data_IF_505154377205
#
_entry.id   IF_505154377205
#
_cell.length_a   1.000
_cell.length_b   1.000
_cell.length_c   1.000
_cell.angle_alpha   90.00
_cell.angle_beta   90.00
_cell.angle_gamma   90.00
#
_symmetry.space_group_name_H-M   'P 1'
#
loop_
_entity.id
_entity.type
_entity.pdbx_description
1 polymer ?
#
# COMPACT_ATOMS: atom_id res chain seq x y z
N UNK A 1 70.41 20.72 -3.86
CA UNK A 1 69.16 20.84 -3.36
C UNK A 1 68.47 20.04 -4.66
N UNK A 2 68.25 18.79 -4.28
CA UNK A 2 67.51 18.22 -5.52
C UNK A 2 66.25 17.90 -4.95
N UNK A 3 65.48 18.09 -5.60
CA UNK A 3 63.37 18.73 -5.44
C UNK A 3 63.49 17.04 -6.11
N UNK A 4 62.63 15.94 -5.61
CA UNK A 4 62.09 14.76 -5.92
C UNK A 4 60.69 14.85 -6.19
N UNK A 5 60.13 14.66 -7.12
CA UNK A 5 58.83 15.05 -7.86
C UNK A 5 58.05 13.76 -7.77
N UNK A 6 57.30 13.34 -6.45
CA UNK A 6 57.07 12.43 -6.65
C UNK A 6 55.26 12.38 -7.31
N UNK A 7 55.26 11.70 -8.64
CA UNK A 7 54.12 11.51 -9.44
C UNK A 7 52.69 10.54 -8.49
N UNK A 8 52.05 11.47 -8.47
CA UNK A 8 50.81 10.33 -7.26
C UNK A 8 50.18 9.88 -8.69
N UNK A 9 49.91 7.91 -9.38
CA UNK A 9 49.00 7.81 -9.86
C UNK A 9 47.97 7.23 -9.49
N UNK A 10 46.90 7.82 -10.15
CA UNK A 10 45.68 7.91 -9.74
C UNK A 10 45.12 6.50 -10.42
N UNK A 11 45.07 5.27 -9.70
CA UNK A 11 44.44 4.01 -10.18
C UNK A 11 43.10 4.61 -10.23
N UNK A 12 42.61 4.27 -11.41
CA UNK A 12 41.16 4.60 -12.52
C UNK A 12 40.42 2.84 -12.12
N UNK A 13 39.86 2.37 -11.01
CA UNK A 13 39.46 1.38 -11.22
C UNK A 13 38.15 1.11 -12.46
N UNK A 14 38.32 -0.10 -13.22
CA UNK A 14 37.30 -0.14 -14.48
C UNK A 14 35.57 -0.01 -13.43
N UNK A 15 34.51 0.70 -13.72
CA UNK A 15 33.28 0.48 -13.50
C UNK A 15 32.80 -0.76 -14.49
N UNK A 16 32.52 -1.77 -14.14
CA UNK A 16 32.09 -2.92 -15.08
C UNK A 16 30.88 -2.69 -15.24
N UNK A 17 30.77 -2.58 -16.71
CA UNK A 17 29.70 -2.36 -17.32
C UNK A 17 28.55 -3.20 -17.30
N UNK A 18 27.89 -2.93 -16.93
CA UNK A 18 26.20 -3.94 -16.18
C UNK A 18 25.96 -4.65 -17.68
N UNK A 19 25.80 -5.98 -17.57
CA UNK A 19 25.82 -7.08 -18.64
C UNK A 19 23.99 -6.73 -19.11
N UNK A 20 23.76 -6.06 -20.43
CA UNK A 20 22.37 -5.46 -20.71
C UNK A 20 21.39 -6.94 -20.19
N UNK A 21 20.33 -6.29 -20.00
CA UNK A 21 18.61 -7.44 -19.75
C UNK A 21 18.32 -7.97 -20.80
N UNK A 22 18.54 -9.34 -20.80
CA UNK A 22 18.39 -9.90 -22.51
C UNK A 22 16.91 -9.45 -22.44
N UNK A 23 16.17 -9.12 -24.02
CA UNK A 23 14.88 -8.86 -24.39
C UNK A 23 14.25 -9.63 -23.96
N UNK A 24 12.98 -8.85 -23.51
CA UNK A 24 11.61 -9.64 -23.10
C UNK A 24 10.96 -10.38 -24.15
N UNK A 25 11.39 -12.43 -24.12
CA UNK A 25 10.39 -12.74 -25.45
C UNK A 25 8.83 -12.83 -24.79
N UNK A 26 8.06 -12.22 -25.44
CA UNK A 26 6.78 -12.78 -25.42
C UNK A 26 5.83 -13.48 -25.63
N UNK A 27 4.63 -13.91 -24.90
CA UNK A 27 3.87 -15.29 -25.87
C UNK A 27 2.82 -14.61 -24.55
N UNK A 28 1.81 -15.87 -25.11
CA UNK A 28 0.55 -15.58 -24.35
C UNK A 28 0.49 -15.94 -23.00
N UNK A 29 -0.44 -15.14 -22.36
CA UNK A 29 -0.34 -15.62 -20.86
C UNK A 29 -1.41 -16.26 -20.70
N UNK A 30 -1.24 -17.05 -19.43
CA UNK A 30 -2.24 -18.29 -18.92
C UNK A 30 -2.96 -17.16 -18.05
N UNK A 31 -3.82 -16.11 -18.77
CA UNK A 31 -4.77 -15.17 -17.76
C UNK A 31 -6.40 -15.42 -18.61
N UNK A 32 -7.09 -16.04 -18.03
CA UNK A 32 -8.33 -16.25 -18.59
C UNK A 32 -9.13 -14.77 -19.72
N UNK A 33 -9.96 -14.89 -19.86
CA UNK A 33 -10.54 -13.68 -20.87
C UNK A 33 -9.77 -12.55 -20.92
N UNK A 34 -8.36 -12.84 -21.01
CA UNK A 34 -7.34 -11.87 -21.89
C UNK A 34 -6.78 -11.45 -22.55
N UNK A 35 -7.01 -12.28 -23.81
CA UNK A 35 -6.25 -13.08 -24.98
C UNK A 35 -5.38 -12.05 -25.40
N UNK A 36 -5.57 -10.72 -25.15
CA UNK A 36 -4.62 -9.80 -25.79
C UNK A 36 -2.95 -9.67 -24.47
N UNK A 37 -3.30 -10.41 -23.48
CA UNK A 37 -2.05 -10.21 -22.32
C UNK A 37 -0.77 -11.07 -23.19
N UNK A 38 0.46 -10.18 -22.88
CA UNK A 38 1.66 -11.09 -23.25
C UNK A 38 2.53 -11.14 -21.91
N UNK A 39 2.88 -12.59 -22.16
CA UNK A 39 3.92 -12.59 -20.89
C UNK A 39 5.17 -12.88 -21.25
N UNK A 40 6.17 -12.61 -19.96
CA UNK A 40 7.38 -12.61 -20.39
C UNK A 40 8.37 -13.16 -19.40
N UNK A 41 9.07 -14.07 -19.19
CA UNK A 41 10.00 -14.09 -17.82
C UNK A 41 10.97 -13.27 -17.92
N UNK A 42 11.25 -12.82 -16.87
CA UNK A 42 12.25 -11.64 -16.60
C UNK A 42 13.11 -12.13 -15.02
N UNK A 43 14.62 -12.74 -15.33
CA UNK A 43 15.32 -12.81 -14.46
C UNK A 43 15.78 -11.15 -13.84
N UNK A 44 15.92 -11.61 -12.59
CA UNK A 44 16.19 -10.34 -12.15
C UNK A 44 17.34 -10.79 -10.29
N UNK A 45 17.80 -9.85 -9.96
CA UNK A 45 18.90 -10.40 -8.78
C UNK A 45 18.37 -10.26 -7.41
N UNK A 46 18.40 -11.02 -6.38
CA UNK A 46 17.28 -11.40 -5.33
C UNK A 46 17.52 -10.05 -4.83
N UNK A 47 18.83 -9.93 -4.51
CA UNK A 47 19.33 -8.50 -4.02
C UNK A 47 20.78 -7.92 -4.82
N UNK A 48 20.70 -6.44 -4.05
CA UNK A 48 21.87 -6.14 -4.84
C UNK A 48 23.38 -6.51 -4.30
N UNK A 49 23.38 -7.57 -3.54
CA UNK A 49 24.48 -8.18 -2.83
C UNK A 49 24.74 -9.48 -3.28
N UNK A 50 23.65 -10.34 -4.04
CA UNK A 50 23.25 -11.89 -4.14
C UNK A 50 23.93 -11.97 -5.84
N UNK A 51 24.68 -13.28 -6.43
CA UNK A 51 24.31 -13.33 -7.10
C UNK A 51 23.09 -14.63 -7.64
N UNK A 52 22.42 -14.83 -6.80
CA UNK A 52 21.13 -14.90 -6.72
C UNK A 52 19.87 -14.84 -7.41
N UNK A 53 19.53 -15.25 -8.60
CA UNK A 53 18.38 -14.74 -9.55
C UNK A 53 17.12 -15.25 -9.14
N UNK A 54 16.08 -14.50 -9.28
CA UNK A 54 14.62 -15.06 -9.20
C UNK A 54 14.25 -15.02 -10.22
N UNK A 55 13.31 -15.29 -11.30
CA UNK A 55 12.35 -14.84 -12.45
C UNK A 55 10.98 -15.01 -12.40
N UNK A 56 10.80 -13.22 -12.55
CA UNK A 56 9.35 -12.59 -12.48
C UNK A 56 8.55 -12.79 -13.59
N UNK A 57 7.43 -13.05 -13.66
CA UNK A 57 6.34 -12.89 -14.38
C UNK A 57 6.09 -11.33 -15.02
N UNK A 58 6.75 -10.74 -16.13
CA UNK A 58 5.91 -9.54 -16.87
C UNK A 58 4.87 -10.18 -17.69
N UNK A 59 3.87 -8.77 -17.38
CA UNK A 59 2.93 -9.12 -18.75
C UNK A 59 2.54 -7.78 -18.90
N UNK A 60 2.39 -7.41 -20.34
CA UNK A 60 2.20 -6.38 -21.41
C UNK A 60 0.73 -6.45 -21.56
N UNK A 61 -0.04 -5.41 -21.72
CA UNK A 61 -0.93 -5.00 -22.72
C UNK A 61 -0.47 -4.27 -24.03
N UNK A 62 -0.47 -4.53 -25.65
CA UNK A 62 0.24 -3.97 -26.23
C UNK A 62 -0.27 -2.99 -26.68
N UNK A 63 0.43 -1.44 -27.22
CA UNK A 63 -0.57 -0.27 -27.93
C UNK A 63 -0.91 -0.87 -28.83
N UNK A 64 -2.40 -0.08 -29.05
CA UNK A 64 -3.15 -0.42 -30.22
C UNK A 64 -2.78 0.18 -31.73
N UNK A 65 -2.47 1.39 -31.59
CA UNK A 65 -1.37 2.23 -32.52
C UNK A 65 -0.12 2.12 -32.22
N UNK A 66 0.78 3.37 -32.68
CA UNK A 66 2.75 3.40 -32.94
C UNK A 66 2.68 3.67 -31.12
N UNK A 67 3.63 2.82 -31.01
CA UNK A 67 4.39 2.73 -29.78
C UNK A 67 4.87 3.70 -29.83
N UNK A 68 4.64 5.03 -28.53
CA UNK A 68 5.83 6.17 -28.22
C UNK A 68 6.78 5.72 -26.55
N UNK A 69 6.10 4.56 -26.15
CA UNK A 69 6.87 4.15 -25.01
C UNK A 69 6.00 3.22 -24.41
N UNK A 70 6.31 2.67 -22.78
CA UNK A 70 5.43 2.11 -22.00
C UNK A 70 4.92 2.72 -20.18
N UNK A 71 4.20 1.94 -19.86
CA UNK A 71 3.50 2.27 -18.79
C UNK A 71 3.52 0.94 -17.72
N UNK A 72 4.20 1.46 -16.52
CA UNK A 72 4.56 0.54 -15.72
C UNK A 72 3.50 1.03 -14.36
N UNK A 73 2.32 0.14 -14.50
CA UNK A 73 1.02 -0.50 -13.31
C UNK A 73 1.21 -1.17 -11.68
N UNK A 74 0.93 -1.01 -11.07
CA UNK A 74 1.29 -1.61 -9.76
C UNK A 74 -0.63 -1.23 -9.23
N UNK A 75 -1.12 -2.00 -8.83
CA UNK A 75 -2.74 -1.90 -8.46
C UNK A 75 -2.72 -2.44 -7.00
N UNK A 76 -1.91 -2.34 -6.22
CA UNK A 76 -1.31 -2.61 -5.23
C UNK A 76 -1.93 -3.50 -4.27
N UNK A 77 -1.83 -3.60 -3.00
CA UNK A 77 -2.76 -4.60 -2.47
C UNK A 77 -1.72 -4.35 -0.60
N UNK A 78 -0.83 -5.22 -0.38
CA UNK A 78 0.22 -6.03 -1.24
C UNK A 78 -0.37 -7.16 -1.63
N UNK A 79 0.35 -7.52 -3.04
CA UNK A 79 -0.21 -8.98 -3.20
C UNK A 79 0.66 -9.30 -4.54
N UNK A 80 0.69 -10.41 -4.89
CA UNK A 80 0.56 -11.34 -6.26
C UNK A 80 -0.67 -10.65 -7.27
N UNK A 81 -1.03 -11.11 -7.99
CA UNK A 81 -2.01 -11.57 -8.77
C UNK A 81 -2.33 -9.68 -9.69
N UNK A 82 -1.12 -9.14 -10.06
CA UNK A 82 -0.70 -8.20 -10.59
C UNK A 82 -1.13 -8.05 -12.50
N UNK A 83 -0.71 -9.07 -12.83
CA UNK A 83 -1.40 -9.61 -14.19
C UNK A 83 -2.78 -9.99 -14.07
N UNK A 84 -3.10 -10.80 -13.74
CA UNK A 84 -4.58 -11.00 -13.33
C UNK A 84 -5.35 -9.64 -13.50
N UNK A 85 -4.92 -9.14 -12.51
CA UNK A 85 -5.24 -7.50 -12.01
C UNK A 85 -5.39 -6.82 -13.02
N UNK A 86 -4.50 -6.78 -14.43
CA UNK A 86 -4.48 -6.11 -15.58
C UNK A 86 -5.13 -7.04 -16.42
N UNK A 87 -5.62 -7.74 -16.20
CA UNK A 87 -6.16 -8.61 -17.49
C UNK A 87 -7.94 -8.37 -17.10
N UNK A 88 -7.84 -8.18 -15.89
CA UNK A 88 -9.90 -8.38 -15.24
C UNK A 88 -10.02 -6.40 -16.17
N UNK A 89 -8.83 -5.87 -16.10
CA UNK A 89 -9.39 -4.55 -16.23
C UNK A 89 -8.87 -3.60 -17.42
N UNK A 90 -8.83 -4.55 -18.71
CA UNK A 90 -7.79 -3.85 -19.63
C UNK A 90 -8.59 -2.59 -20.20
N UNK A 91 -9.85 -2.40 -20.35
CA UNK A 91 -10.69 -1.45 -20.66
C UNK A 91 -10.32 0.04 -20.39
N UNK A 92 -10.01 -0.08 -18.77
CA UNK A 92 -9.19 1.59 -18.10
C UNK A 92 -7.80 2.15 -19.03
N UNK A 93 -7.52 0.98 -19.83
CA UNK A 93 -6.12 1.60 -20.58
C UNK A 93 -6.46 2.01 -22.05
N UNK A 94 -7.29 1.66 -22.43
CA UNK A 94 -8.20 2.16 -23.89
C UNK A 94 -7.34 3.14 -24.40
N UNK A 95 -7.51 4.61 -23.72
CA UNK A 95 -6.95 5.65 -24.13
C UNK A 95 -5.11 5.70 -24.10
N UNK A 96 -4.97 4.99 -23.28
CA UNK A 96 -3.24 5.10 -23.05
C UNK A 96 -2.45 3.95 -23.96
N UNK A 97 -3.23 3.11 -24.17
CA UNK A 97 -2.93 1.99 -25.60
C UNK A 97 -2.97 2.43 -26.80
N UNK A 98 -3.50 3.64 -27.02
CA UNK A 98 -3.33 4.39 -28.24
C UNK A 98 -1.98 4.50 -28.41
N UNK A 99 -0.97 4.67 -27.26
CA UNK A 99 0.21 4.96 -27.91
C UNK A 99 1.13 4.28 -27.19
N UNK A 100 1.09 3.69 -25.99
CA UNK A 100 1.79 2.91 -24.77
C UNK A 100 1.61 1.24 -24.75
N UNK A 101 2.19 0.64 -24.56
CA UNK A 101 2.17 -0.34 -24.14
C UNK A 101 2.03 -0.47 -22.26
N UNK A 102 0.94 -0.95 -21.82
CA UNK A 102 0.39 -0.97 -20.49
C UNK A 102 1.37 -2.28 -19.92
N UNK A 103 2.29 -2.01 -18.33
CA UNK A 103 2.86 -3.41 -18.42
C UNK A 103 2.64 -3.68 -16.74
N UNK A 104 2.59 -4.52 -16.40
CA UNK A 104 2.62 -5.08 -14.76
C UNK A 104 3.54 -5.71 -14.84
N UNK A 105 4.01 -6.52 -13.08
CA UNK A 105 4.53 -7.96 -12.72
C UNK A 105 3.88 -8.23 -11.37
N UNK A 106 3.95 -9.87 -11.55
CA UNK A 106 3.81 -10.05 -10.06
C UNK A 106 4.53 -9.69 -9.17
N UNK A 107 5.06 -9.39 -8.07
CA UNK A 107 5.65 -8.82 -7.64
C UNK A 107 6.24 -10.68 -6.70
N UNK A 108 7.63 -10.23 -6.27
CA UNK A 108 8.23 -11.16 -5.61
C UNK A 108 7.58 -11.39 -4.12
N UNK A 109 7.84 -12.95 -4.25
CA UNK A 109 7.64 -13.14 -2.73
C UNK A 109 5.98 -13.21 -2.20
N UNK A 110 4.84 -13.13 -3.18
CA UNK A 110 3.63 -13.95 -3.30
C UNK A 110 3.56 -14.34 -3.98
N UNK A 111 2.35 -15.11 -3.73
CA UNK A 111 1.98 -16.02 -4.59
C UNK A 111 1.06 -15.16 -6.51
N UNK A 112 1.52 -15.69 -7.45
CA UNK A 112 1.44 -15.56 -8.53
C UNK A 112 1.92 -16.15 -9.69
N UNK A 113 1.65 -15.73 -10.70
CA UNK A 113 2.54 -16.52 -11.83
C UNK A 113 4.29 -15.96 -11.83
N UNK A 114 4.76 -15.33 -11.10
CA UNK A 114 6.11 -15.17 -10.78
C UNK A 114 6.40 -16.71 -9.96
N UNK A 115 7.77 -16.97 -10.36
CA UNK A 115 8.46 -18.14 -9.55
C UNK A 115 8.89 -17.70 -8.47
N UNK A 116 9.14 -16.72 -7.86
CA UNK A 116 9.71 -16.87 -6.37
C UNK A 116 8.89 -16.30 -5.04
N UNK A 117 7.63 -17.35 -5.05
CA UNK A 117 6.54 -17.33 -4.02
C UNK A 117 7.48 -17.61 -2.22
N UNK A 118 7.11 -16.82 -1.62
CA UNK A 118 7.82 -17.71 -0.18
C UNK A 118 6.31 -18.77 0.19
N UNK A 119 6.45 -19.64 0.51
CA UNK A 119 5.53 -20.82 1.34
C UNK A 119 5.36 -20.36 2.70
N UNK A 120 4.54 -19.37 2.88
CA UNK A 120 4.19 -19.01 4.21
C UNK A 120 2.51 -19.28 4.60
N UNK A 121 2.26 -19.69 5.62
CA UNK A 121 0.85 -19.22 5.79
C UNK A 121 0.48 -18.11 5.94
N UNK A 122 -0.42 -17.87 4.85
CA UNK A 122 -0.53 -15.89 4.62
C UNK A 122 -2.49 -15.86 5.57
N UNK A 123 -2.70 -16.92 5.92
CA UNK A 123 -3.92 -16.64 7.05
C UNK A 123 -4.01 -15.97 7.56
N UNK A 124 -5.29 -15.79 8.02
CA UNK A 124 -5.88 -14.44 8.64
C UNK A 124 -5.83 -14.63 10.12
N UNK A 125 -5.02 -13.67 11.06
CA UNK A 125 -4.74 -14.54 12.72
C UNK A 125 -6.30 -13.75 12.81
N UNK A 126 -7.06 -14.89 13.96
CA UNK A 126 -8.19 -14.85 14.39
C UNK A 126 -7.93 -14.15 15.83
N UNK A 127 -6.89 -13.87 16.58
CA UNK A 127 -6.59 -13.77 17.70
C UNK A 127 -6.37 -11.86 17.80
N UNK A 128 -7.20 -11.15 18.48
CA UNK A 128 -7.59 -9.63 18.47
C UNK A 128 -5.85 -8.75 18.92
N UNK A 129 -5.58 -8.18 17.59
CA UNK A 129 -4.14 -7.85 17.57
C UNK A 129 -3.83 -6.62 18.52
N UNK A 130 -5.02 -6.06 19.69
CA UNK A 130 -4.63 -5.16 20.71
C UNK A 130 -4.22 -5.69 22.04
N UNK A 131 -3.07 -5.36 22.34
CA UNK A 131 -2.78 -6.14 23.85
C UNK A 131 -3.08 -4.63 24.72
N UNK A 132 -4.01 -5.40 25.42
CA UNK A 132 -4.28 -4.64 26.62
C UNK A 132 -2.89 -4.11 27.92
N UNK A 133 -1.94 -5.01 28.21
CA UNK A 133 -1.34 -4.95 28.58
C UNK A 133 0.13 -5.23 28.56
N UNK A 134 1.03 -5.36 29.17
CA UNK A 134 2.46 -5.75 28.81
C UNK A 134 2.65 -7.34 28.26
N UNK A 135 2.19 -8.20 28.83
CA UNK A 135 1.46 -9.70 28.62
C UNK A 135 1.25 -9.60 28.02
N UNK A 136 0.14 -8.95 27.74
CA UNK A 136 -0.38 -9.62 26.28
C UNK A 136 0.36 -8.86 24.83
N UNK A 137 1.00 -8.01 25.42
CA UNK A 137 2.12 -7.17 24.29
C UNK A 137 3.22 -8.85 23.99
N UNK A 138 3.06 -9.06 24.75
CA UNK A 138 4.63 -9.81 25.00
C UNK A 138 3.67 -11.36 24.54
N UNK A 139 3.37 -11.74 25.18
CA UNK A 139 2.40 -12.85 23.89
C UNK A 139 2.48 -12.70 22.57
N UNK A 140 1.83 -11.41 21.63
CA UNK A 140 1.28 -10.82 20.79
C UNK A 140 2.90 -11.03 19.43
N UNK A 141 4.28 -10.41 20.16
CA UNK A 141 5.24 -10.04 19.91
C UNK A 141 5.83 -11.59 19.44
N UNK A 142 5.60 -12.50 20.79
CA UNK A 142 6.18 -13.90 20.94
C UNK A 142 5.50 -14.52 19.81
N UNK A 143 4.40 -14.55 19.19
CA UNK A 143 3.46 -15.07 18.65
C UNK A 143 3.93 -14.61 16.88
N UNK A 144 3.84 -13.60 17.01
CA UNK A 144 4.21 -12.80 15.83
C UNK A 144 5.78 -13.35 15.36
N UNK A 145 6.45 -13.16 16.11
CA UNK A 145 8.42 -13.77 16.30
C UNK A 145 7.95 -15.17 15.12
N UNK A 146 7.16 -15.79 15.94
CA UNK A 146 7.34 -17.16 15.88
C UNK A 146 6.93 -17.47 14.58
N UNK A 147 5.83 -16.73 13.49
CA UNK A 147 5.61 -16.79 12.41
C UNK A 147 6.32 -16.27 11.37
N UNK A 148 6.87 -15.09 11.90
CA UNK A 148 8.03 -14.99 11.32
C UNK A 148 9.33 -15.61 11.24
N UNK A 149 9.60 -16.26 11.76
CA UNK A 149 10.71 -17.07 11.89
C UNK A 149 10.69 -18.12 11.02
N UNK A 150 9.13 -19.21 11.17
CA UNK A 150 8.44 -20.38 10.43
C UNK A 150 8.61 -19.29 8.79
N UNK A 151 8.25 -18.50 8.26
CA UNK A 151 7.88 -18.26 7.02
C UNK A 151 9.32 -17.95 6.60
N UNK A 152 10.54 -17.45 7.20
CA UNK A 152 11.51 -16.87 7.04
C UNK A 152 12.38 -18.15 6.62
N UNK A 153 12.33 -19.06 7.52
CA UNK A 153 12.82 -20.48 7.38
C UNK A 153 12.85 -21.13 5.88
N UNK A 154 11.47 -20.68 5.22
CA UNK A 154 10.98 -21.33 3.70
C UNK A 154 12.70 -20.97 2.50
N UNK A 155 12.80 -19.34 2.50
CA UNK A 155 13.61 -18.67 2.34
C UNK A 155 14.21 -17.62 2.46
N UNK A 156 15.48 -17.75 3.57
CA UNK A 156 15.41 -16.22 4.31
C UNK A 156 15.60 -14.64 3.72
N UNK A 157 16.67 -15.60 2.56
CA UNK A 157 16.98 -14.37 1.61
C UNK A 157 15.98 -13.34 0.98
N UNK A 158 15.07 -14.16 0.45
CA UNK A 158 13.75 -13.45 -0.40
C UNK A 158 12.84 -13.15 0.98
N UNK A 159 12.58 -13.17 2.35
CA UNK A 159 11.98 -13.17 2.52
C UNK A 159 12.49 -11.82 3.57
N UNK A 160 13.32 -11.70 3.32
CA UNK A 160 14.36 -10.21 4.08
C UNK A 160 14.71 -9.19 2.35
N UNK A 161 14.12 -9.69 1.55
CA UNK A 161 14.08 -8.88 -0.06
C UNK A 161 12.84 -8.56 -0.32
N UNK A 162 11.67 -8.36 0.68
CA UNK A 162 10.15 -8.32 0.39
C UNK A 162 10.13 -6.99 -0.05
N UNK A 163 10.44 -6.15 0.76
CA UNK A 163 10.31 -4.63 1.01
C UNK A 163 9.71 -3.92 -0.65
N UNK A 164 9.12 -3.06 -0.41
CA UNK A 164 9.07 -1.99 -1.69
C UNK A 164 9.98 -1.51 -2.42
N UNK A 165 10.73 -1.43 -1.73
CA UNK A 165 12.69 -0.86 -2.00
C UNK A 165 12.51 -1.82 -3.19
N UNK A 166 12.84 -3.63 -2.97
CA UNK A 166 13.27 -4.81 -3.81
C UNK A 166 11.88 -4.47 -5.23
N UNK A 167 10.74 -4.44 -4.85
CA UNK A 167 10.14 -4.51 -5.73
C UNK A 167 10.49 -3.06 -6.44
N UNK A 168 10.65 -2.15 -6.14
CA UNK A 168 11.20 -0.83 -7.32
C UNK A 168 12.36 -1.04 -7.65
N UNK A 169 13.36 -1.91 -7.24
CA UNK A 169 14.55 -2.21 -8.33
C UNK A 169 13.80 -3.70 -9.64
N UNK A 170 13.05 -4.58 -9.10
CA UNK A 170 12.02 -5.32 -9.78
C UNK A 170 11.36 -3.98 -10.96
N UNK A 171 10.85 -3.21 -10.55
CA UNK A 171 10.47 -2.24 -11.55
C UNK A 171 11.49 -1.51 -12.57
N UNK A 172 11.92 -1.05 -12.18
CA UNK A 172 13.78 -1.05 -12.56
C UNK A 172 14.11 -1.81 -13.73
N UNK A 173 14.45 -3.02 -13.32
CA UNK A 173 14.79 -4.30 -14.13
C UNK A 173 13.75 -4.34 -15.19
N UNK A 174 12.04 -4.37 -15.02
CA UNK A 174 11.46 -4.37 -16.28
C UNK A 174 11.57 -3.15 -17.00
N UNK A 175 11.64 -1.97 -16.50
CA UNK A 175 12.14 -0.67 -17.31
C UNK A 175 13.22 -0.69 -18.50
N UNK A 176 14.28 -1.76 -18.14
CA UNK A 176 15.72 -1.79 -18.45
C UNK A 176 15.04 -2.51 -19.37
N UNK A 177 14.75 -3.68 -19.31
CA UNK A 177 14.05 -4.92 -20.28
C UNK A 177 13.32 -4.70 -21.56
N UNK A 178 12.58 -3.35 -21.15
CA UNK A 178 11.40 -2.61 -22.13
C UNK A 178 12.30 -1.71 -23.10
N UNK A 179 13.62 -1.45 -22.69
CA UNK A 179 14.09 -0.69 -23.39
C UNK A 179 13.78 0.97 -23.13
N UNK A 180 13.39 1.32 -22.03
CA UNK A 180 12.71 2.39 -21.62
C UNK A 180 13.74 3.44 -20.98
N UNK A 181 14.57 4.62 -21.02
CA UNK A 181 15.35 5.43 -20.58
C UNK A 181 14.65 6.11 -19.26
N UNK A 182 13.19 6.38 -19.18
CA UNK A 182 12.41 6.87 -18.07
C UNK A 182 11.25 5.86 -18.06
N UNK A 183 10.50 5.69 -17.11
CA UNK A 183 9.33 5.16 -16.72
C UNK A 183 8.26 5.57 -16.11
N UNK A 184 6.92 5.73 -17.15
CA UNK A 184 5.55 6.47 -16.29
C UNK A 184 5.54 5.40 -15.60
N UNK A 185 4.87 5.38 -14.68
CA UNK A 185 4.61 4.85 -13.55
C UNK A 185 3.17 4.94 -12.81
N UNK A 186 2.27 4.10 -12.62
CA UNK A 186 0.84 4.13 -12.07
C UNK A 186 1.10 3.52 -10.50
N UNK A 187 1.09 4.46 -9.69
CA UNK A 187 1.67 3.27 -8.13
C UNK A 187 -0.18 3.41 -7.40
N UNK A 188 -0.83 2.12 -7.76
CA UNK A 188 -2.30 2.40 -7.09
C UNK A 188 -2.84 1.83 -5.43
N UNK A 189 -2.83 2.16 -4.59
CA UNK A 189 -2.96 1.77 -2.68
C UNK A 189 -1.74 1.12 -2.54
N UNK A 190 -1.22 0.52 -2.31
CA UNK A 190 0.42 -0.08 -1.83
C UNK A 190 1.08 0.12 -3.16
N UNK A 191 0.55 0.39 -4.10
CA UNK A 191 1.90 0.48 -5.54
C UNK A 191 1.91 1.91 -5.31
N UNK A 192 1.21 2.61 -4.17
CA UNK A 192 1.44 3.94 -4.14
C UNK A 192 3.39 4.26 -3.68
N UNK A 193 3.14 3.14 -2.91
CA UNK A 193 4.18 2.95 -1.49
C UNK A 193 5.56 2.30 -2.56
N UNK A 194 5.42 1.84 -3.17
CA UNK A 194 6.01 0.99 -4.36
C UNK A 194 6.65 2.19 -5.00
N UNK A 195 6.05 2.91 -5.67
CA UNK A 195 6.29 4.34 -6.74
C UNK A 195 6.82 5.67 -5.60
N UNK A 196 6.83 5.60 -4.16
CA UNK A 196 7.63 6.39 -3.75
C UNK A 196 8.97 5.48 -3.33
N UNK A 197 9.24 4.54 -3.12
CA UNK A 197 10.30 3.75 -3.01
C UNK A 197 11.23 4.29 -4.69
N UNK A 198 10.51 3.46 -5.61
CA UNK A 198 11.21 4.04 -6.77
C UNK A 198 11.59 5.46 -6.88
N UNK A 199 10.70 6.58 -6.61
CA UNK A 199 11.25 7.66 -6.78
C UNK A 199 12.34 7.88 -5.82
N UNK A 200 12.58 7.40 -4.60
CA UNK A 200 14.04 7.50 -3.78
C UNK A 200 15.27 6.69 -4.67
N UNK A 201 15.16 6.08 -4.89
CA UNK A 201 15.99 5.15 -5.92
C UNK A 201 16.59 5.49 -6.89
N UNK A 202 15.63 5.79 -7.84
CA UNK A 202 15.65 6.41 -9.22
C UNK A 202 15.22 7.59 -9.75
N UNK A 203 15.14 8.33 -9.03
CA UNK A 203 14.78 9.78 -9.44
C UNK A 203 15.12 10.17 -11.10
N UNK A 204 16.18 10.00 -11.21
CA UNK A 204 16.41 10.39 -12.96
C UNK A 204 15.37 9.52 -13.69
N UNK A 205 15.28 8.68 -13.66
CA UNK A 205 14.67 7.58 -14.06
C UNK A 205 12.86 7.71 -14.11
N UNK A 206 12.16 8.64 -13.97
CA UNK A 206 11.24 8.87 -13.31
C UNK A 206 10.65 9.74 -14.92
N UNK A 207 9.68 9.41 -15.56
CA UNK A 207 9.49 10.62 -16.28
C UNK A 207 7.67 11.03 -16.34
N UNK A 208 6.90 10.13 -15.54
CA UNK A 208 5.52 10.47 -14.88
C UNK A 208 5.51 9.79 -13.96
N UNK A 209 4.56 10.13 -12.97
CA UNK A 209 4.38 9.29 -11.60
C UNK A 209 3.05 9.81 -11.09
N UNK A 210 2.23 8.88 -11.19
CA UNK A 210 0.50 9.08 -10.90
C UNK A 210 0.52 8.08 -9.73
N UNK A 211 -0.19 8.92 -8.42
CA UNK A 211 -0.14 7.68 -7.06
C UNK A 211 -2.08 8.22 -6.59
N UNK A 212 -2.35 6.66 -6.74
CA UNK A 212 -3.50 7.09 -6.08
C UNK A 212 -4.41 6.06 -5.04
N UNK A 213 -4.99 7.07 -3.78
CA UNK A 213 -5.24 6.06 -2.98
C UNK A 213 -4.08 5.48 -1.91
N UNK A 214 -3.11 6.45 -2.02
CA UNK A 214 -1.66 5.71 -1.44
C UNK A 214 -1.25 5.67 0.33
N UNK A 215 -1.27 5.43 0.76
CA UNK A 215 -0.47 5.88 2.14
C UNK A 215 0.72 6.94 2.08
N UNK A 216 1.01 7.68 2.99
CA UNK A 216 2.54 8.56 2.70
C UNK A 216 3.11 7.78 3.56
N UNK A 217 4.60 7.42 2.34
CA UNK A 217 5.39 6.51 2.76
C UNK A 217 7.32 7.33 3.11
N UNK A 218 6.48 8.64 3.28
CA UNK A 218 7.63 9.65 3.29
C UNK A 218 8.11 10.39 4.33
N UNK A 219 7.43 10.46 5.80
CA UNK A 219 7.59 11.13 6.67
C UNK A 219 8.23 10.49 7.89
N UNK A 220 9.45 11.46 8.15
CA UNK A 220 10.75 10.38 9.46
C UNK A 220 10.18 10.48 10.40
N UNK A 221 8.68 11.18 10.78
CA UNK A 221 8.20 11.45 11.94
C UNK A 221 6.71 10.23 12.03
N UNK A 222 7.42 9.28 11.77
CA UNK A 222 5.84 8.37 11.37
C UNK A 222 4.90 8.81 12.42
N UNK A 223 5.05 8.88 14.17
CA UNK A 223 4.21 9.39 15.02
C UNK A 223 3.56 9.97 14.01
N UNK A 224 3.76 11.34 14.23
CA UNK A 224 2.94 13.02 13.31
C UNK A 224 2.18 12.26 11.86
N UNK A 225 2.32 11.33 11.17
CA UNK A 225 1.58 10.81 10.22
C UNK A 225 0.76 9.87 10.82
N UNK A 226 1.02 9.02 11.62
CA UNK A 226 -0.52 8.37 12.81
C UNK A 226 -1.13 9.61 13.38
N UNK A 227 -0.69 10.41 13.24
CA UNK A 227 -1.94 11.60 13.97
C UNK A 227 -2.61 12.41 12.71
N UNK A 228 -2.18 12.64 11.58
CA UNK A 228 -2.97 12.85 10.16
C UNK A 228 -3.52 12.03 9.97
N UNK A 229 -3.57 10.78 9.82
CA UNK A 229 -4.50 9.45 9.36
C UNK A 229 -5.88 9.61 10.51
N UNK A 230 -5.56 9.61 11.75
CA UNK A 230 -6.49 9.65 12.96
C UNK A 230 -7.43 10.92 12.25
N UNK A 231 -7.35 11.82 12.25
CA UNK A 231 -7.67 13.35 11.51
C UNK A 231 -8.53 12.62 10.16
N UNK A 232 -7.94 12.04 9.33
CA UNK A 232 -8.60 12.18 7.94
C UNK A 232 -9.44 11.15 8.73
N UNK A 233 -9.12 10.04 9.26
CA UNK A 233 -10.58 9.47 9.35
C UNK A 233 -11.80 9.77 10.71
N UNK A 234 -11.04 10.36 11.53
CA UNK A 234 -11.85 11.36 12.08
C UNK A 234 -12.85 12.06 11.32
N UNK A 235 -12.39 12.97 10.01
CA UNK A 235 -13.51 13.70 9.62
C UNK A 235 -14.63 12.70 8.58
N UNK A 236 -14.00 11.41 7.92
CA UNK A 236 -14.81 10.40 7.53
C UNK A 236 -16.10 9.83 8.60
N UNK A 237 -15.53 10.14 9.82
CA UNK A 237 -16.67 9.80 11.00
C UNK A 237 -17.81 10.72 10.98
N UNK A 238 -16.99 12.02 10.83
CA UNK A 238 -17.72 13.70 11.08
C UNK A 238 -19.11 13.55 9.96
N UNK A 239 -18.97 13.07 8.62
CA UNK A 239 -19.27 12.94 7.63
C UNK A 239 -20.91 11.98 8.20
N UNK A 240 -20.49 10.68 8.52
CA UNK A 240 -21.02 9.41 8.96
C UNK A 240 -22.07 10.11 10.27
N UNK A 241 -21.77 10.91 11.14
CA UNK A 241 -22.56 11.28 12.25
C UNK A 241 -23.28 12.22 11.58
N UNK A 242 -23.23 13.57 10.55
CA UNK A 242 -24.26 14.41 9.76
C UNK A 242 -25.44 13.47 9.10
N UNK A 243 -24.78 12.25 8.87
CA UNK A 243 -25.62 11.91 7.78
C UNK A 243 -26.81 10.58 8.47
N UNK A 244 -26.06 10.35 9.80
CA UNK A 244 -26.71 9.59 11.09
C UNK A 244 -28.06 10.21 11.74
N UNK A 245 -28.89 9.34 12.08
CA UNK A 245 -30.27 10.16 13.00
C UNK A 245 -29.26 10.89 13.91
N UNK A 246 -30.15 11.62 14.57
CA UNK A 246 -29.65 12.62 15.63
C UNK A 246 -29.20 11.86 16.73
N UNK A 247 -28.26 12.17 18.07
CA UNK A 247 -28.18 11.67 18.80
C UNK A 247 -27.23 10.30 19.26
N UNK A 248 -27.23 9.90 17.61
CA UNK A 248 -26.23 9.15 16.68
C UNK A 248 -24.75 8.83 17.57
N UNK A 249 -24.06 10.07 17.69
CA UNK A 249 -22.53 9.65 18.41
C UNK A 249 -22.59 9.84 19.85
N UNK A 250 -23.66 10.43 20.47
CA UNK A 250 -23.54 9.87 21.75
C UNK A 250 -24.19 8.31 22.34
N UNK A 251 -24.63 8.08 21.49
CA UNK A 251 -24.63 6.49 21.21
C UNK A 251 -24.04 5.67 21.19
N UNK A 252 -22.67 6.15 20.38
CA UNK A 252 -21.85 5.38 19.75
C UNK A 252 -20.45 5.79 20.66
N UNK A 253 -20.42 7.20 21.47
CA UNK A 253 -19.92 7.33 22.78
C UNK A 253 -19.65 6.42 23.97
N UNK A 254 -20.71 6.09 24.32
CA UNK A 254 -21.54 5.59 25.31
C UNK A 254 -21.54 4.11 25.19
N UNK A 255 -21.52 3.53 23.88
CA UNK A 255 -21.42 2.03 23.44
C UNK A 255 -20.11 1.85 23.35
N UNK A 256 -18.37 2.25 22.82
CA UNK A 256 -17.35 2.66 23.06
C UNK A 256 -17.07 2.92 24.45
N UNK A 257 -17.31 3.39 25.29
CA UNK A 257 -17.19 3.66 27.14
C UNK A 257 -17.44 1.88 27.77
N UNK A 258 -18.55 1.86 27.36
CA UNK A 258 -18.72 0.16 27.74
C UNK A 258 -18.16 -0.90 27.54
N UNK A 259 -17.92 -1.02 25.99
CA UNK A 259 -16.81 -2.02 25.46
C UNK A 259 -15.59 -2.10 25.74
N UNK A 260 -15.02 -0.74 26.11
CA UNK A 260 -13.90 -0.62 26.91
C UNK A 260 -13.52 -1.15 28.27
N UNK A 261 -14.60 -1.06 28.89
CA UNK A 261 -14.40 -1.25 30.10
C UNK A 261 -14.83 -3.12 30.01
N UNK A 262 -15.73 -3.92 29.17
CA UNK A 262 -16.16 -4.98 29.07
C UNK A 262 -16.54 -5.56 27.78
N UNK A 263 -15.62 -6.21 26.94
CA UNK A 263 -15.91 -6.06 25.51
C UNK A 263 -17.52 -6.93 24.99
N UNK A 264 -17.89 -6.32 24.27
CA UNK A 264 -19.22 -6.91 23.81
C UNK A 264 -19.27 -8.25 22.62
N UNK A 265 -20.43 -9.39 23.25
CA UNK A 265 -20.47 -10.58 22.64
C UNK A 265 -20.19 -10.16 21.23
N UNK A 266 -19.86 -11.25 20.18
CA UNK A 266 -20.58 -11.21 18.63
C UNK A 266 -20.46 -12.72 18.30
N UNK A 267 -21.73 -13.17 18.83
CA UNK A 267 -21.72 -14.83 19.33
C UNK A 267 -21.57 -15.26 17.52
N UNK A 268 -21.90 -14.94 16.79
CA UNK A 268 -22.24 -15.05 15.09
C UNK A 268 -20.45 -14.76 14.69
N UNK A 269 -19.88 -14.55 15.10
CA UNK A 269 -18.20 -14.42 14.84
C UNK A 269 -17.70 -14.94 15.69
N UNK A 270 -17.73 -15.39 17.09
CA UNK A 270 -17.36 -16.12 17.36
C UNK A 270 -15.88 -15.22 18.40
N UNK A 271 -16.98 -13.90 18.77
CA UNK A 271 -15.68 -13.37 19.27
C UNK A 271 -16.63 -12.43 19.97
N UNK A 272 -15.35 -11.52 20.58
CA UNK A 272 -15.78 -9.79 21.88
C UNK A 272 -15.39 -9.16 21.36
N UNK A 273 -15.63 -7.94 21.02
CA UNK A 273 -15.13 -6.65 21.26
C UNK A 273 -14.68 -5.54 21.75
N UNK A 274 -13.46 -5.49 22.39
CA UNK A 274 -13.41 -4.03 22.57
C UNK A 274 -13.44 -2.95 22.34
N UNK A 275 -13.94 -1.01 22.58
CA UNK A 275 -13.93 -0.50 22.03
C UNK A 275 -12.69 -0.23 20.91
N UNK A 276 -11.40 -0.27 21.05
CA UNK A 276 -10.67 -0.39 20.14
C UNK A 276 -10.80 -1.01 18.72
N UNK A 277 -11.25 -1.87 19.05
CA UNK A 277 -11.83 -3.08 17.58
C UNK A 277 -12.93 -2.23 17.53
N UNK A 278 -14.07 -2.42 18.13
CA UNK A 278 -14.94 -1.27 17.34
C UNK A 278 -14.60 0.01 16.68
N UNK A 279 -13.96 0.69 17.13
CA UNK A 279 -13.35 1.50 16.41
C UNK A 279 -13.21 1.09 15.03
N UNK A 280 -12.28 0.27 14.75
CA UNK A 280 -11.65 -0.52 13.94
C UNK A 280 -12.64 -0.97 12.70
N UNK A 281 -13.41 -1.76 13.20
CA UNK A 281 -14.62 -2.27 12.50
C UNK A 281 -15.29 -1.30 12.27
N UNK A 282 -15.95 0.10 12.52
CA UNK A 282 -17.10 0.65 12.59
C UNK A 282 -16.33 1.73 11.37
N UNK A 283 -14.53 1.72 11.26
CA UNK A 283 -13.96 3.06 10.47
C UNK A 283 -14.60 2.02 8.98
N UNK A 284 -14.15 0.48 9.00
CA UNK A 284 -14.15 -0.18 7.86
C UNK A 284 -15.79 -0.41 7.40
N UNK A 285 -16.83 0.16 7.95
CA UNK A 285 -17.94 -0.16 7.19
C UNK A 285 -18.48 1.26 6.86
N UNK A 286 -17.35 2.55 7.46
CA UNK A 286 -17.34 3.92 6.95
C UNK A 286 -17.45 3.73 5.64
N UNK A 287 -16.41 3.06 5.00
CA UNK A 287 -15.71 3.27 3.77
C UNK A 287 -16.62 3.06 2.81
N UNK A 288 -17.73 2.16 2.63
CA UNK A 288 -18.58 2.26 1.50
C UNK A 288 -19.41 3.41 1.33
N UNK A 289 -19.85 4.18 2.19
CA UNK A 289 -20.23 5.77 2.29
C UNK A 289 -21.86 5.65 2.36
N UNK A 290 -22.43 6.65 2.06
CA UNK A 290 -24.02 6.71 2.39
C UNK A 290 -24.64 5.37 1.68
N UNK A 291 -24.81 4.99 1.16
CA UNK A 291 -25.44 4.05 0.72
C UNK A 291 -25.36 2.41 1.75
N UNK A 292 -24.20 2.30 2.58
CA UNK A 292 -24.16 1.24 3.41
C UNK A 292 -24.18 1.67 4.84
N UNK A 293 -24.42 3.41 5.05
CA UNK A 293 -24.01 3.77 6.26
C UNK A 293 -24.79 3.34 7.55
N UNK A 294 -26.72 2.71 7.31
CA UNK A 294 -27.20 2.35 7.76
C UNK A 294 -27.03 0.85 8.17
N UNK A 295 -26.03 -0.13 7.75
CA UNK A 295 -25.31 -1.03 8.45
C UNK A 295 -24.75 -0.89 9.45
N UNK A 296 -23.90 0.18 9.85
CA UNK A 296 -23.29 0.89 11.04
C UNK A 296 -24.58 1.45 11.96
N UNK A 297 -25.56 2.01 11.67
CA UNK A 297 -26.56 2.40 12.98
C UNK A 297 -26.86 1.21 13.15
N UNK A 298 -27.38 -0.05 12.42
CA UNK A 298 -27.89 -0.82 12.86
C UNK A 298 -26.63 -1.76 13.74
N UNK A 299 -25.88 -2.03 13.54
CA UNK A 299 -24.43 -2.45 13.93
C UNK A 299 -24.48 -2.08 15.41
N UNK A 300 -25.04 -0.22 15.73
CA UNK A 300 -24.31 0.49 16.86
C UNK A 300 -25.70 0.04 17.61
N UNK A 301 -27.19 -0.27 17.24
CA UNK A 301 -28.10 -0.63 17.96
C UNK A 301 -28.13 -2.17 18.74
N UNK A 302 -27.41 -2.93 17.71
CA UNK A 302 -27.51 -4.43 18.04
C UNK A 302 -26.33 -4.29 19.23
N UNK A 303 -25.31 -3.65 19.16
CA UNK A 303 -24.17 -4.02 19.95
C UNK A 303 -24.51 -2.86 21.71
N UNK A 304 -25.75 -2.26 21.77
CA UNK A 304 -25.74 -1.81 22.37
C UNK A 304 -26.94 -2.49 22.67
N UNK A 305 -28.03 -3.41 22.24
CA UNK A 305 -28.50 -4.83 23.42
C UNK A 305 -27.85 -5.51 23.64
N UNK A 306 -26.09 -5.57 23.26
CA UNK A 306 -25.25 -7.00 23.88
C UNK A 306 -24.75 -7.75 22.77
N UNK A 307 -25.30 -7.47 21.04
CA UNK A 307 -24.60 -8.25 20.12
C UNK A 307 -24.31 -7.15 19.34
N UNK A 308 -22.74 -7.71 19.28
CA UNK A 308 -22.12 -6.63 18.22
C UNK A 308 -21.75 -7.45 17.39
N UNK A 309 -22.01 -8.70 16.46
CA UNK A 309 -22.13 -9.67 15.66
C UNK A 309 -22.06 -8.61 14.41
N UNK A 310 -22.64 -8.03 14.11
CA UNK A 310 -23.06 -7.06 12.93
C UNK A 310 -21.65 -6.24 12.92
N UNK A 311 -20.66 -6.60 13.56
CA UNK A 311 -19.59 -5.55 13.50
C UNK A 311 -18.88 -6.43 12.48
N UNK A 312 -19.01 -7.89 12.72
CA UNK A 312 -17.50 -8.40 12.43
C UNK A 312 -17.55 -8.21 10.50
N UNK A 313 -16.23 -8.68 10.03
CA UNK A 313 -15.80 -8.42 8.62
C UNK A 313 -16.63 -9.72 8.17
N UNK A 314 -16.31 -10.96 8.97
CA UNK A 314 -16.89 -12.18 8.56
C UNK A 314 -16.69 -13.21 10.02
N UNK A 315 -17.29 -14.50 9.79
CA UNK A 315 -16.59 -15.36 10.56
C UNK A 315 -15.54 -16.17 10.24
N UNK A 316 -14.99 -15.94 9.40
CA UNK A 316 -13.36 -16.09 9.51
C UNK A 316 -12.15 -14.98 9.62
N UNK A 317 -12.64 -13.74 9.53
CA UNK A 317 -11.96 -12.61 10.16
C UNK A 317 -12.82 -11.42 10.19
N UNK A 318 -12.84 -12.21 11.59
CA UNK A 318 -13.68 -11.35 12.58
C UNK A 318 -13.53 -9.72 13.26
N UNK A 319 -11.84 -10.27 13.25
CA UNK A 319 -11.05 -9.01 13.59
C UNK A 319 -9.96 -8.33 12.43
N UNK A 320 -9.92 -6.81 12.99
CA UNK A 320 -9.13 -6.02 11.38
C UNK A 320 -7.62 -6.68 11.87
N UNK A 321 -7.00 -6.45 10.76
CA UNK A 321 -5.73 -7.25 10.38
C UNK A 321 -4.98 -7.11 9.13
N UNK A 322 -3.99 -7.48 9.11
CA UNK A 322 -3.48 -7.19 7.28
C UNK A 322 -3.75 -9.01 7.32
N UNK A 323 -4.18 -9.15 6.29
CA UNK A 323 -4.07 -10.59 5.30
C UNK A 323 -2.65 -10.83 4.92
N UNK A 324 -2.49 -12.25 5.33
CA UNK A 324 -1.15 -12.86 4.94
C UNK A 324 0.02 -12.56 6.08
N UNK A 325 -0.09 -12.24 6.98
CA UNK A 325 0.98 -12.09 7.81
C UNK A 325 1.76 -10.89 8.02
N UNK A 326 1.61 -9.87 6.55
CA UNK A 326 2.31 -8.38 6.20
C UNK A 326 3.85 -8.60 6.49
N UNK A 327 4.41 -9.21 5.78
CA UNK A 327 6.08 -9.78 5.69
C UNK A 327 6.60 -8.01 4.96
N UNK A 328 5.99 -7.80 3.72
CA UNK A 328 5.79 -6.54 2.80
C UNK A 328 5.91 -5.66 4.05
N UNK A 329 4.52 -5.31 4.89
CA UNK A 329 4.06 -4.30 5.38
C UNK A 329 5.27 -4.38 7.05
N UNK A 330 5.95 -5.26 7.46
CA UNK A 330 7.06 -5.45 8.70
C UNK A 330 8.40 -4.91 8.10
N UNK A 331 8.48 -4.98 6.39
CA UNK A 331 9.99 -4.69 6.01
C UNK A 331 9.56 -3.07 5.72
N UNK A 332 8.49 -2.64 5.61
CA UNK A 332 8.38 -1.19 4.83
C UNK A 332 8.06 -0.23 6.38
N UNK A 333 7.27 -0.59 6.93
CA UNK A 333 6.70 0.57 8.14
C UNK A 333 7.67 0.08 9.43
N UNK A 334 7.58 1.25 10.50
CA UNK A 334 7.79 1.33 11.98
C UNK A 334 7.00 0.30 12.67
N UNK A 335 7.15 -0.06 13.80
CA UNK A 335 6.61 -0.84 14.52
C UNK A 335 6.88 -1.02 15.97
N UNK A 336 5.92 -1.16 17.20
CA UNK A 336 6.20 -0.46 18.42
C UNK A 336 6.93 -1.60 18.76
N UNK A 337 7.76 -1.19 19.75
CA UNK A 337 9.31 -2.05 20.40
C UNK A 337 8.32 -2.20 21.68
N UNK A 338 7.53 -1.56 22.68
CA UNK A 338 6.94 -2.29 23.63
C UNK A 338 5.26 -1.64 23.56
N UNK A 339 4.47 -1.93 24.75
CA UNK A 339 3.50 -1.86 25.44
C UNK A 339 3.43 -0.31 25.58
N UNK A 340 4.31 0.30 25.84
CA UNK A 340 4.41 1.68 26.23
C UNK A 340 4.21 2.47 25.11
N UNK A 341 5.05 2.00 24.37
CA UNK A 341 4.37 3.04 22.89
C UNK A 341 3.41 2.74 22.38
N UNK A 342 2.98 1.37 22.32
CA UNK A 342 1.04 1.46 21.81
C UNK A 342 0.25 2.27 23.13
N UNK A 343 0.57 2.14 23.93
CA UNK A 343 0.01 2.68 24.91
C UNK A 343 -0.29 4.58 24.85
N UNK A 344 1.27 4.92 24.51
CA UNK A 344 1.12 6.30 23.94
C UNK A 344 0.84 6.91 22.79
N UNK A 345 0.84 6.33 21.85
CA UNK A 345 0.20 6.21 20.72
C UNK A 345 -1.56 6.26 20.47
N UNK A 346 -1.76 5.28 21.34
CA UNK A 346 -3.38 5.22 21.58
C UNK A 346 -3.73 6.60 22.26
N UNK A 347 -3.10 6.63 23.50
CA UNK A 347 -3.52 8.07 24.15
C UNK A 347 -3.54 9.26 23.24
N UNK A 348 -2.70 9.37 22.43
CA UNK A 348 -2.81 10.73 21.35
C UNK A 348 -3.35 10.44 20.21
N UNK A 349 -3.76 9.25 19.91
CA UNK A 349 -4.24 9.46 18.65
C UNK A 349 -5.48 9.74 18.93
N UNK A 350 -6.26 8.93 20.29
CA UNK A 350 -7.66 9.26 20.80
C UNK A 350 -7.80 10.63 21.22
N UNK A 351 -6.72 11.81 21.66
CA UNK A 351 -6.80 12.76 21.57
C UNK A 351 -7.29 13.86 20.71
N UNK A 352 -6.33 13.41 19.48
CA UNK A 352 -6.84 13.70 17.97
C UNK A 352 -8.28 13.68 17.43
N UNK A 353 -8.65 12.04 17.41
CA UNK A 353 -9.98 11.18 16.72
C UNK A 353 -10.78 10.80 17.91
N UNK A 354 -11.66 11.14 18.70
CA UNK A 354 -12.13 11.07 19.70
C UNK A 354 -13.26 9.93 19.40
N UNK A 355 -13.75 9.81 18.29
CA UNK A 355 -14.61 8.68 17.93
C UNK A 355 -13.83 7.64 17.38
N UNK A 356 -12.72 7.99 16.79
CA UNK A 356 -12.49 6.74 16.28
C UNK A 356 -11.27 6.41 17.03
N UNK A 357 -10.33 7.41 16.92
CA UNK A 357 -9.28 7.29 17.78
C UNK A 357 -8.13 6.84 17.37
N UNK A 358 -7.20 5.60 17.79
CA UNK A 358 -6.09 5.21 17.06
C UNK A 358 -6.53 3.59 16.62
N UNK A 359 -7.61 3.24 16.27
CA UNK A 359 -8.33 2.00 15.57
C UNK A 359 -7.86 2.04 14.26
N UNK A 360 -7.75 2.37 13.26
CA UNK A 360 -7.42 2.58 11.98
C UNK A 360 -6.03 2.68 11.52
N UNK A 361 -5.45 3.46 12.15
CA UNK A 361 -3.44 3.54 12.94
C UNK A 361 -3.34 2.12 13.39
N UNK A 362 -3.40 1.84 14.31
CA UNK A 362 -3.07 0.91 15.15
C UNK A 362 -2.96 -0.66 13.93
N UNK A 363 -4.49 -1.22 13.04
CA UNK A 363 -4.61 -2.15 12.56
C UNK A 363 -3.66 -1.98 10.93
N UNK A 364 -3.25 -0.68 10.65
CA UNK A 364 -2.93 -0.66 8.88
C UNK A 364 -1.42 0.15 9.02
N UNK A 365 -1.28 1.41 9.76
CA UNK A 365 -0.33 2.13 10.02
C UNK A 365 0.76 2.02 11.20
N UNK A 366 -0.04 1.56 12.04
CA UNK A 366 0.96 1.15 13.20
C UNK A 366 1.31 -0.58 13.13
N UNK A 367 2.00 -1.44 12.61
CA UNK A 367 1.51 -2.73 12.33
C UNK A 367 2.13 -2.99 13.91
N UNK A 368 0.87 -3.43 14.82
CA UNK A 368 1.08 -4.45 15.99
C UNK A 368 1.35 -6.01 15.19
N UNK A 369 0.59 -6.22 14.23
CA UNK A 369 1.22 -7.78 13.40
C UNK A 369 2.53 -7.84 13.32
N UNK A 370 3.12 -7.06 13.86
CA UNK A 370 4.65 -6.73 13.02
C UNK A 370 5.54 -6.66 14.95
N UNK A 371 4.99 -6.29 15.59
CA UNK A 371 5.67 -6.47 17.06
C UNK A 371 6.20 -8.03 17.06
N UNK A 372 7.74 -7.76 17.62
CA UNK A 372 9.03 -8.56 17.66
C UNK A 372 8.99 -9.30 16.35
N UNK A 373 8.62 -8.72 14.95
CA UNK A 373 8.80 -9.62 14.01
C UNK A 373 10.54 -9.82 13.80
N UNK A 374 10.92 -11.02 13.24
CA UNK A 374 12.29 -11.54 13.53
C UNK A 374 13.27 -10.50 12.70
N UNK A 375 12.86 -9.34 11.59
CA UNK A 375 14.44 -8.53 10.77
C UNK A 375 13.16 -7.14 11.45
N UNK A 376 14.30 -6.61 11.09
CA UNK A 376 14.03 -5.32 11.00
C UNK A 376 13.42 -4.74 9.86
N UNK A 377 12.77 -3.49 9.60
CA UNK A 377 12.45 -2.90 8.44
C UNK A 377 13.43 -2.79 7.83
N UNK A 378 13.56 -2.83 6.62
CA UNK A 378 14.56 -2.80 5.42
C UNK A 378 14.58 -1.02 4.59
N UNK A 379 12.92 -0.91 4.60
CA UNK A 379 12.48 -0.09 3.47
C UNK A 379 11.88 0.88 4.88
N UNK A 380 12.26 1.32 5.45
CA UNK A 380 11.36 2.63 6.65
C UNK A 380 10.80 3.94 5.47
N UNK A 381 10.01 4.78 5.97
CA UNK A 381 9.49 5.97 5.52
C UNK A 381 10.65 6.93 5.36
N UNK A 382 11.02 7.44 4.12
CA UNK A 382 11.82 8.75 4.00
C UNK A 382 11.29 9.40 2.87
N UNK A 383 11.51 10.95 2.83
CA UNK A 383 11.16 11.37 1.81
C UNK A 383 11.76 11.80 0.33
N UNK A 384 10.88 11.59 -0.45
CA UNK A 384 11.13 11.87 -1.92
C UNK A 384 12.02 12.78 -2.25
N UNK A 385 13.28 12.67 -3.41
CA UNK A 385 13.85 13.96 -3.81
C UNK A 385 12.96 15.11 -4.62
N UNK A 386 13.14 16.43 -3.69
CA UNK A 386 12.21 17.67 -4.71
C UNK A 386 12.72 17.61 -6.20
N UNK A 387 13.74 16.79 -6.75
CA UNK A 387 14.23 16.72 -8.12
C UNK A 387 13.06 15.85 -9.80
N UNK A 388 11.88 15.23 -8.76
CA UNK A 388 10.92 14.66 -9.18
C UNK A 388 10.34 15.71 -10.28
N UNK A 389 10.09 14.96 -11.38
CA UNK A 389 9.18 15.72 -12.29
C UNK A 389 7.51 15.62 -11.45
N UNK A 390 6.96 17.06 -11.80
CA UNK A 390 5.44 17.39 -11.38
C UNK A 390 4.82 15.89 -11.12
N UNK A 391 4.09 15.39 -10.33
CA UNK A 391 3.28 14.09 -9.99
C UNK A 391 2.13 14.86 -10.27
N UNK A 392 0.94 13.48 -10.37
CA UNK A 392 -0.25 13.44 -10.32
C UNK A 392 -1.14 12.20 -9.69
N UNK A 393 -1.56 13.37 -8.76
CA UNK A 393 -2.48 11.87 -7.62
C UNK A 393 -4.02 12.54 -7.47
N UNK A 394 -4.73 11.07 -7.17
CA UNK A 394 -6.34 11.07 -6.68
C UNK A 394 -6.46 10.36 -5.78
N UNK A 395 -7.55 11.06 -5.17
CA UNK A 395 -8.36 10.18 -3.89
C UNK A 395 -9.22 10.55 -3.36
N UNK A 396 -10.07 9.67 -2.67
CA UNK A 396 -11.55 10.04 -2.26
C UNK A 396 -11.46 10.18 -0.52
N UNK A 397 -12.45 10.34 -0.16
CA UNK A 397 -13.23 10.83 1.23
C UNK A 397 -11.91 10.02 1.75
N UNK A 398 -11.45 9.14 2.00
CA UNK A 398 -11.12 8.35 3.29
C UNK A 398 -8.69 7.99 2.35
N UNK A 399 -8.59 8.52 1.58
CA UNK A 399 -7.40 8.43 0.84
C UNK A 399 -7.11 9.94 -0.30
N UNK A 400 -7.72 10.61 0.17
CA UNK A 400 -7.40 12.05 -0.75
C UNK A 400 -6.70 12.80 0.26
N UNK A 401 -6.35 12.94 1.32
CA UNK A 401 -5.50 13.50 2.42
C UNK A 401 -4.19 13.00 2.14
N UNK A 402 -4.24 11.52 2.66
CA UNK A 402 -3.12 11.22 2.25
C UNK A 402 -2.22 10.97 1.30
N UNK A 403 -2.99 10.67 -0.22
CA UNK A 403 -1.92 11.07 -1.69
C UNK A 403 -1.75 12.11 -1.67
N UNK A 404 -2.54 13.25 -1.09
CA UNK A 404 -2.01 14.40 -1.07
C UNK A 404 -0.71 15.07 -0.63
N UNK A 405 -0.24 14.40 0.84
CA UNK A 405 0.63 14.64 1.40
C UNK A 405 1.65 14.28 0.66
N UNK A 406 1.58 13.02 -0.08
CA UNK A 406 2.41 12.61 -0.96
C UNK A 406 2.86 13.44 -2.13
N UNK A 407 2.21 14.17 -2.52
CA UNK A 407 1.95 14.48 -4.15
C UNK A 407 2.99 16.01 -3.68
N UNK A 408 2.44 16.80 -2.90
CA UNK A 408 2.87 18.15 -2.51
C UNK A 408 3.88 18.21 -2.19
N UNK A 409 4.60 16.81 -1.57
CA UNK A 409 6.66 17.31 -1.44
C UNK A 409 6.62 17.72 -2.84
N UNK A 410 6.68 17.61 -3.95
CA UNK A 410 7.17 17.76 -5.14
C UNK A 410 6.58 18.93 -5.94
N UNK A 411 7.41 19.51 -6.39
CA UNK A 411 6.66 21.46 -6.76
C UNK A 411 6.26 21.07 -7.92
N UNK A 412 4.99 22.22 -8.39
CA UNK A 412 4.18 22.13 -9.81
C UNK A 412 3.04 20.34 -9.74
N UNK A 413 2.84 19.96 -8.65
CA UNK A 413 2.27 18.63 -8.77
C UNK A 413 0.69 18.70 -8.51
N UNK A 414 -0.01 17.98 -8.99
CA UNK A 414 -1.60 18.20 -9.02
C UNK A 414 -2.19 16.90 -8.54
N UNK A 415 -3.25 17.45 -7.71
CA UNK A 415 -4.33 16.82 -6.98
C UNK A 415 -5.75 15.91 -7.62
N UNK A 416 -6.08 15.10 -8.01
CA UNK A 416 -7.60 15.18 -8.55
C UNK A 416 -8.80 14.67 -7.71
N UNK A 417 -9.61 15.81 -6.73
CA UNK A 417 -10.12 15.46 -5.47
C UNK A 417 -11.84 14.57 -5.98
N UNK A 418 -12.18 13.20 -5.83
CA UNK A 418 -13.26 12.79 -5.72
C UNK A 418 -13.98 13.26 -4.52
N UNK A 419 -15.50 13.80 -4.04
CA UNK A 419 -16.31 14.11 -2.91
C UNK A 419 -17.20 13.28 -3.22
N UNK A 420 -16.73 12.29 -3.40
CA UNK A 420 -16.75 10.93 -2.75
C UNK A 420 -16.29 9.24 -1.94
N UNK A 421 -17.52 8.49 -1.23
CA UNK A 421 -16.67 7.48 -0.77
C UNK A 421 -15.69 6.54 -2.25
N UNK A 422 -15.06 5.70 -1.63
CA UNK A 422 -14.61 4.77 -2.53
C UNK A 422 -12.86 4.04 -1.93
N UNK A 423 -11.97 4.07 -2.92
CA UNK A 423 -10.59 3.82 -2.81
C UNK A 423 -10.38 3.35 -3.87
N UNK A 424 -9.08 4.12 -4.92
CA UNK A 424 -8.26 4.00 -5.70
C UNK A 424 -9.65 4.06 -6.83
N UNK A 425 -9.38 5.58 -7.44
CA UNK A 425 -10.55 6.03 -8.73
C UNK A 425 -9.90 5.18 -9.72
N UNK A 426 -8.74 5.56 -10.19
CA UNK A 426 -8.54 4.57 -11.21
C UNK A 426 -8.68 3.30 -11.82
N UNK A 427 -8.14 2.51 -11.06
CA UNK A 427 -7.89 1.21 -11.03
C UNK A 427 -9.09 0.33 -10.29
N UNK A 428 -9.77 0.53 -9.17
CA UNK A 428 -10.77 0.11 -8.41
C UNK A 428 -12.75 0.57 -8.87
N UNK A 429 -12.43 1.89 -8.95
CA UNK A 429 -13.53 2.50 -9.38
C UNK A 429 -13.79 2.88 -11.38
N UNK A 430 -12.65 3.09 -11.69
CA UNK A 430 -12.47 2.86 -12.68
C UNK A 430 -13.33 4.42 -13.55
N UNK A 431 -13.09 5.37 -12.16
CA UNK A 431 -13.67 6.75 -12.79
C UNK A 431 -13.02 7.37 -14.30
N UNK A 432 -14.08 7.69 -15.14
CA UNK A 432 -13.86 7.90 -16.42
C UNK A 432 -13.40 9.45 -16.55
N UNK A 433 -13.63 10.51 -15.65
CA UNK A 433 -13.08 11.57 -15.52
C UNK A 433 -11.27 11.76 -15.01
N UNK A 434 -10.82 10.55 -13.83
CA UNK A 434 -9.48 10.33 -13.67
C UNK A 434 -8.87 9.63 -14.65
N UNK A 435 -9.43 8.60 -15.36
CA UNK A 435 -9.21 7.59 -16.44
C UNK A 435 -8.47 8.85 -17.99
N UNK A 436 -9.26 9.71 -17.66
CA UNK A 436 -8.88 10.60 -19.32
C UNK A 436 -8.32 11.72 -18.56
N UNK A 437 -7.76 11.97 -17.10
CA UNK A 437 -6.24 13.13 -16.88
C UNK A 437 -5.58 12.46 -16.57
N UNK A 438 -5.45 11.27 -16.32
CA UNK A 438 -4.27 10.16 -16.14
C UNK A 438 -3.74 9.98 -17.79
N UNK A 439 -4.94 9.71 -18.80
CA UNK A 439 -4.18 9.07 -20.06
C UNK A 439 -3.54 10.28 -20.38
N UNK A 440 -4.13 11.53 -20.42
CA UNK A 440 -3.46 12.87 -21.20
C UNK A 440 -1.84 13.02 -20.35
N UNK A 441 -2.10 12.71 -18.72
CA UNK A 441 -1.25 13.17 -18.05
C UNK A 441 0.46 12.47 -18.73
N UNK A 442 -0.26 10.60 -18.89
CA UNK A 442 0.87 9.82 -19.15
C UNK A 442 1.76 9.94 -20.82
N UNK A 443 0.54 10.25 -21.49
CA UNK A 443 1.26 10.00 -22.82
C UNK A 443 1.68 11.53 -23.21
N UNK A 444 1.03 12.52 -22.76
CA UNK A 444 1.05 14.16 -23.07
C UNK A 444 2.14 14.99 -22.33
N UNK A 445 2.18 14.54 -20.65
CA UNK A 445 3.01 15.09 -19.12
C UNK A 445 1.85 16.16 -18.99
N UNK A 446 0.87 16.11 -19.49
CA UNK A 446 -0.49 17.14 -19.63
C UNK A 446 -0.94 17.19 -18.03
N UNK A 447 -0.87 18.00 -16.76
CA UNK A 447 -1.53 17.62 -15.53
C UNK A 447 -2.57 18.97 -15.63
N UNK A 448 -3.87 18.34 -15.13
CA UNK A 448 -4.92 18.80 -14.85
C UNK A 448 -4.69 20.46 -14.54
N UNK A 449 -5.71 21.35 -14.55
CA UNK A 449 -5.76 22.49 -13.30
C UNK A 449 -5.38 22.39 -11.97
N UNK A 450 -5.29 23.24 -11.42
CA UNK A 450 -5.38 23.30 -10.09
C UNK A 450 -6.62 23.28 -9.46
N UNK A 451 -7.13 22.36 -8.84
CA UNK A 451 -8.18 22.32 -7.72
C UNK A 451 -9.33 21.61 -8.82
N UNK A 452 -8.80 20.58 -9.26
CA UNK A 452 -9.64 19.70 -10.58
C UNK A 452 -10.40 18.29 -9.62
N UNK A 453 -11.92 18.72 -9.56
CA UNK A 453 -12.55 17.48 -9.15
C UNK A 453 -13.29 16.45 -10.06
N UNK A 454 -13.29 15.00 -9.81
CA UNK A 454 -14.07 14.34 -10.45
C UNK A 454 -15.19 13.53 -9.78
N UNK A 455 -16.13 13.52 -10.34
CA UNK A 455 -17.78 13.06 -10.04
C UNK A 455 -17.53 12.21 -9.50
#
# INVERSE_FOLDING_TARGET
MLKTLMALAVLTTPVSAATPQPALQWSSCPVADAPELQCADLPVALSPKSDRKITLKVARLPATGAKKGSVLVNFGGPQGYQIASLGSRTKIFDRIRTSMDVVTWDPRGYPGLSGAALQCDWGFVRTPAFPADQAGFDRLAAANKARGDKCRTTDPELFDHMDAASDARDADAVREALGEDKMNFLGLSYGGTIAQSYARLFPQRVRTMYVDGTGNHSPRDWGRELGSIARDNERLMGRFLAWAPAGTEKRWRALIAKADREPIPAPKAEARYDGTQLRSLAFLKLRPGPTRWGDLVAAITAAEAGDASAFALSSRQPYPGLPGGGVKECLDFPRPATQRDVARTVKRLRAIAPNLGAAFPLAWHLPLTCAGWPTRATNPPAPMPRTLPPLLGAGTWQDYASTRRVVEQIPGSRMIEHDGPGHNLFGAMANPCVIDHVSRYVTERRLPPRGTTCP
#
